data_IF_972597701622
#
_entry.id   IF_972597701622
#
_cell.length_a   1.000
_cell.length_b   1.000
_cell.length_c   1.000
_cell.angle_alpha   90.00
_cell.angle_beta   90.00
_cell.angle_gamma   90.00
#
_symmetry.space_group_name_H-M   'P 1'
#
loop_
_entity.id
_entity.type
_entity.pdbx_description
1 polymer ?
#
# COMPACT_ATOMS: atom_id res chain seq x y z
N UNK A 1 28.16 -4.19 -42.02
CA UNK A 1 28.21 -5.08 -40.64
C UNK A 1 28.39 -4.22 -39.99
N UNK A 2 27.40 -3.90 -39.39
CA UNK A 2 26.60 -4.36 -37.80
C UNK A 2 27.39 -4.62 -36.90
N UNK A 3 27.34 -3.83 -36.01
CA UNK A 3 26.58 -4.09 -35.08
C UNK A 3 26.45 -2.84 -33.46
N UNK A 4 25.56 -2.14 -34.05
CA UNK A 4 25.37 -1.78 -32.41
C UNK A 4 25.24 -2.01 -31.41
N UNK A 5 25.76 -1.80 -30.23
CA UNK A 5 26.00 -2.29 -28.77
C UNK A 5 24.57 -1.51 -28.06
N UNK A 6 23.01 -2.37 -28.35
CA UNK A 6 21.87 -1.77 -27.70
C UNK A 6 22.25 -1.80 -26.30
N UNK A 7 22.40 -1.14 -25.32
CA UNK A 7 22.22 -1.12 -23.93
C UNK A 7 21.37 -1.51 -23.64
N UNK A 8 20.93 -3.00 -22.90
CA UNK A 8 19.31 -2.95 -22.96
C UNK A 8 19.20 -2.44 -21.19
N UNK A 9 18.00 -1.75 -20.94
CA UNK A 9 17.37 -1.15 -19.95
C UNK A 9 17.15 -2.82 -19.15
N UNK A 10 17.05 -2.42 -18.00
CA UNK A 10 16.91 -3.92 -17.33
C UNK A 10 15.17 -3.89 -17.36
N UNK A 11 14.90 -5.34 -17.09
CA UNK A 11 13.36 -5.13 -17.51
C UNK A 11 12.70 -4.53 -16.22
N UNK A 12 11.89 -4.47 -16.20
CA UNK A 12 10.72 -4.08 -15.05
C UNK A 12 9.73 -5.13 -13.78
N UNK A 13 9.89 -6.23 -14.64
CA UNK A 13 9.52 -7.42 -14.10
C UNK A 13 10.24 -7.80 -12.95
N UNK A 14 11.98 -7.68 -13.10
CA UNK A 14 12.78 -8.29 -11.88
C UNK A 14 12.58 -7.65 -11.41
N UNK A 15 11.68 -6.25 -10.86
CA UNK A 15 11.78 -5.86 -9.46
C UNK A 15 10.85 -6.06 -8.71
N UNK A 16 9.63 -6.59 -9.10
CA UNK A 16 8.52 -6.85 -9.03
C UNK A 16 8.30 -8.22 -8.21
N UNK A 17 9.48 -9.48 -8.79
CA UNK A 17 9.88 -10.66 -8.04
C UNK A 17 10.36 -10.32 -6.78
N UNK A 18 11.49 -9.34 -6.76
CA UNK A 18 12.28 -9.02 -5.32
C UNK A 18 11.22 -8.78 -4.31
N UNK A 19 10.40 -7.39 -4.35
CA UNK A 19 9.62 -7.53 -3.68
C UNK A 19 8.47 -8.45 -3.25
N UNK A 20 7.98 -8.78 -3.95
CA UNK A 20 7.24 -10.34 -3.69
C UNK A 20 7.51 -11.19 -2.76
N UNK A 21 9.28 -11.38 -2.95
CA UNK A 21 9.65 -12.45 -2.23
C UNK A 21 10.22 -11.70 -0.54
N UNK A 22 10.56 -10.58 -0.92
CA UNK A 22 10.79 -9.45 0.52
C UNK A 22 9.85 -9.40 1.31
N UNK A 23 8.84 -8.94 0.67
CA UNK A 23 7.39 -9.63 1.41
C UNK A 23 7.07 -10.87 2.14
N UNK A 24 6.77 -11.91 1.43
CA UNK A 24 7.38 -12.87 2.10
C UNK A 24 7.95 -13.43 3.07
N UNK A 25 9.19 -13.13 2.74
CA UNK A 25 10.38 -13.26 4.28
C UNK A 25 10.02 -12.42 5.55
N UNK A 26 9.01 -11.39 4.86
CA UNK A 26 8.72 -10.80 6.43
C UNK A 26 7.24 -11.84 6.92
N UNK A 27 6.58 -12.72 6.57
CA UNK A 27 5.16 -13.20 6.55
C UNK A 27 4.28 -12.55 6.04
N UNK A 28 4.86 -11.71 5.24
CA UNK A 28 3.57 -10.20 4.65
C UNK A 28 3.41 -10.60 3.39
N UNK A 29 2.23 -10.09 3.03
CA UNK A 29 1.97 -10.37 1.50
C UNK A 29 1.80 -9.49 0.60
N UNK A 30 2.51 -9.50 -0.22
CA UNK A 30 2.22 -8.56 -1.69
C UNK A 30 1.00 -7.87 -2.03
N UNK A 31 0.62 -6.88 -1.92
CA UNK A 31 -0.31 -6.36 -2.59
C UNK A 31 -0.11 -5.21 -3.26
N UNK A 32 -1.43 -4.92 -4.21
CA UNK A 32 -1.34 -3.81 -4.73
C UNK A 32 -2.68 -3.03 -4.69
N UNK A 33 -3.06 -1.59 -4.41
CA UNK A 33 -3.74 -0.65 -4.16
C UNK A 33 -4.73 -0.53 -5.37
N UNK A 34 -4.74 -1.11 -6.24
CA UNK A 34 -5.22 -1.46 -7.94
C UNK A 34 -6.68 -2.21 -7.44
N UNK A 35 -6.41 -3.00 -6.45
CA UNK A 35 -7.26 -4.42 -5.97
C UNK A 35 -8.77 -3.61 -4.88
N UNK A 36 -9.47 -4.62 -5.27
CA UNK A 36 -10.58 -4.47 -3.81
C UNK A 36 -10.20 -4.10 -2.59
N UNK A 37 -10.72 -2.63 -1.70
CA UNK A 37 -10.09 -2.55 -0.87
C UNK A 37 -11.15 -1.70 0.13
N UNK A 38 -10.98 -1.28 1.11
CA UNK A 38 -11.31 -0.29 2.05
C UNK A 38 -11.29 1.28 1.95
N UNK A 39 -12.41 1.97 1.81
CA UNK A 39 -12.41 3.29 1.21
C UNK A 39 -12.73 4.44 2.35
N UNK A 40 -11.81 5.54 2.46
CA UNK A 40 -12.05 6.62 3.56
C UNK A 40 -13.03 7.47 2.44
N UNK A 41 -14.05 7.85 3.19
CA UNK A 41 -14.79 9.13 3.16
C UNK A 41 -15.13 10.24 3.60
N UNK A 42 -15.25 11.68 3.75
CA UNK A 42 -15.51 12.49 4.43
C UNK A 42 -17.18 12.88 5.18
N UNK A 43 -17.47 12.60 6.08
CA UNK A 43 -18.74 12.44 6.50
C UNK A 43 -19.01 13.68 7.87
N UNK A 44 -19.58 14.57 7.77
CA UNK A 44 -19.73 15.43 8.10
C UNK A 44 -18.66 16.35 8.87
N UNK A 45 -18.24 16.08 10.69
CA UNK A 45 -16.93 16.50 11.02
C UNK A 45 -15.72 15.34 11.02
N UNK A 46 -16.02 14.13 10.05
CA UNK A 46 -15.11 12.99 10.67
C UNK A 46 -15.12 12.37 9.59
N UNK A 47 -14.84 11.11 9.41
CA UNK A 47 -14.81 10.16 8.33
C UNK A 47 -15.39 8.89 8.53
N UNK A 48 -16.48 8.35 7.47
CA UNK A 48 -16.94 7.01 7.42
C UNK A 48 -15.37 6.42 6.76
N UNK A 49 -15.83 5.03 6.77
CA UNK A 49 -15.19 3.76 6.21
C UNK A 49 -16.18 2.54 5.33
N UNK A 50 -16.27 2.25 3.78
CA UNK A 50 -16.90 1.63 3.25
C UNK A 50 -15.83 0.33 2.69
N UNK A 51 -16.38 -0.94 2.65
CA UNK A 51 -15.90 -2.25 2.44
C UNK A 51 -15.56 -2.74 0.98
N UNK A 52 -15.23 -3.44 0.84
CA UNK A 52 -14.44 -3.92 -0.78
C UNK A 52 -16.41 -4.45 -1.24
N UNK A 53 -17.26 -4.10 -0.80
CA UNK A 53 -18.84 -4.51 -1.14
C UNK A 53 -19.66 -2.63 -1.42
N UNK A 54 -18.77 -1.95 -1.15
CA UNK A 54 -19.45 -0.77 -0.70
C UNK A 54 -19.97 -0.18 0.44
N UNK A 55 -20.52 -1.42 1.12
CA UNK A 55 -21.46 -1.01 2.61
C UNK A 55 -20.67 -0.56 3.53
N UNK A 56 -21.11 0.41 4.54
CA UNK A 56 -20.32 1.12 5.45
C UNK A 56 -20.01 0.17 6.41
N UNK A 57 -18.67 0.03 6.84
CA UNK A 57 -18.49 -0.58 8.02
C UNK A 57 -18.71 0.15 9.40
N UNK A 58 -19.26 -0.80 10.13
CA UNK A 58 -19.46 -0.83 11.61
C UNK A 58 -18.71 -1.65 12.45
N UNK A 59 -18.04 -2.58 12.04
CA UNK A 59 -17.38 -3.55 12.99
C UNK A 59 -16.22 -2.62 13.94
N UNK A 60 -16.16 -2.57 14.78
CA UNK A 60 -15.06 -2.15 15.84
C UNK A 60 -14.05 -2.68 15.47
N UNK A 61 -13.39 -3.82 15.56
CA UNK A 61 -12.35 -4.35 15.02
C UNK A 61 -11.22 -3.73 13.61
N UNK A 62 -12.69 -3.27 13.27
CA UNK A 62 -11.93 -3.35 11.45
C UNK A 62 -11.54 -1.68 12.21
N UNK A 63 -12.54 -1.03 12.74
CA UNK A 63 -12.39 0.73 12.53
C UNK A 63 -10.92 0.94 13.28
N UNK A 64 -10.66 0.20 14.75
CA UNK A 64 -9.90 0.12 15.68
C UNK A 64 -8.72 0.33 14.64
N UNK A 65 -8.82 -0.99 14.15
CA UNK A 65 -6.98 -1.21 12.82
C UNK A 65 -7.02 -0.06 12.07
N UNK A 66 -8.01 0.52 11.24
CA UNK A 66 -8.10 1.44 10.38
C UNK A 66 -7.53 3.07 10.71
N UNK A 67 -7.80 3.03 12.43
CA UNK A 67 -7.03 4.41 13.21
C UNK A 67 -6.29 3.78 13.61
N UNK A 68 -5.12 3.01 14.11
CA UNK A 68 -4.28 2.44 14.31
C UNK A 68 -3.35 2.73 12.95
N UNK A 69 -3.93 3.29 11.55
CA UNK A 69 -2.61 3.47 10.62
C UNK A 69 -2.40 4.45 10.40
N UNK A 70 -3.00 5.49 11.36
CA UNK A 70 -2.70 6.95 11.29
C UNK A 70 -2.69 7.76 10.36
N UNK A 71 -3.89 7.44 9.38
CA UNK A 71 -3.67 7.92 7.48
C UNK A 71 -4.57 9.37 8.00
N UNK A 72 -3.69 10.75 7.87
CA UNK A 72 -3.77 11.85 7.50
C UNK A 72 -4.91 12.53 7.60
N UNK A 73 -5.89 13.56 7.92
CA UNK A 73 -6.89 13.64 7.69
C UNK A 73 -6.94 14.52 6.21
N UNK A 74 -5.76 15.08 5.91
CA UNK A 74 -5.81 15.94 4.74
C UNK A 74 -5.43 14.97 3.42
N UNK A 75 -5.62 13.52 3.94
CA UNK A 75 -5.24 12.96 2.34
C UNK A 75 -6.35 12.57 1.99
N UNK A 76 -6.76 12.39 0.76
CA UNK A 76 -7.56 12.27 -0.57
C UNK A 76 -7.50 11.09 -1.57
N UNK A 77 -8.81 10.27 -1.46
CA UNK A 77 -8.69 8.95 -2.47
C UNK A 77 -8.15 7.62 -1.89
N UNK A 78 -8.33 7.66 -0.64
CA UNK A 78 -7.51 6.71 0.38
C UNK A 78 -7.84 5.10 0.08
N UNK A 79 -7.30 4.04 -0.10
CA UNK A 79 -7.28 3.23 -0.05
C UNK A 79 -6.91 2.38 1.12
N UNK A 80 -7.55 1.22 1.34
CA UNK A 80 -6.59 0.99 3.11
C UNK A 80 -6.76 -0.91 2.52
N UNK A 81 -6.00 -1.43 3.13
CA UNK A 81 -5.91 -3.04 2.56
C UNK A 81 -6.17 -4.13 3.48
N UNK A 82 -7.58 -4.36 2.97
CA UNK A 82 -8.66 -5.13 3.99
C UNK A 82 -7.89 -6.35 4.88
N UNK A 83 -6.36 -6.74 4.27
CA UNK A 83 -5.66 -7.82 4.90
C UNK A 83 -4.58 -7.11 5.71
N UNK A 84 -4.70 -7.39 7.31
CA UNK A 84 -3.23 -6.58 8.01
C UNK A 84 -2.27 -6.88 7.91
N UNK A 85 -1.96 -8.34 6.94
CA UNK A 85 -0.38 -8.80 6.91
C UNK A 85 -0.29 -8.61 5.32
N UNK A 86 -1.03 -7.35 4.81
CA UNK A 86 -0.99 -6.56 3.06
C UNK A 86 0.95 -5.72 3.73
N UNK A 87 1.34 -5.78 2.76
CA UNK A 87 2.74 -5.00 2.74
C UNK A 87 2.56 -3.80 3.09
N UNK A 88 1.25 -3.72 2.17
CA UNK A 88 0.91 -1.69 2.14
C UNK A 88 -0.14 -2.08 3.05
N UNK A 89 -0.53 -1.59 3.78
CA UNK A 89 -1.57 -1.04 4.42
C UNK A 89 -2.72 0.02 4.20
N UNK A 90 -1.94 0.85 3.66
CA UNK A 90 -3.10 2.50 2.52
C UNK A 90 -2.41 2.82 2.03
N UNK A 91 -3.14 4.07 1.06
CA UNK A 91 -2.54 4.42 0.17
C UNK A 91 -3.59 5.98 0.01
N UNK A 92 -3.14 6.81 -0.06
CA UNK A 92 -4.02 8.45 -0.57
C UNK A 92 -3.53 9.24 -1.18
N UNK A 93 -3.85 10.42 -1.78
CA UNK A 93 -3.22 11.50 -2.24
C UNK A 93 -3.12 12.50 -1.09
N UNK A 94 -2.03 13.08 -1.22
CA UNK A 94 -1.89 14.34 0.04
C UNK A 94 -2.28 15.53 -1.21
N UNK A 95 -2.08 16.68 -0.20
CA UNK A 95 -2.68 17.92 -0.49
C UNK A 95 -1.58 18.64 -1.88
N UNK A 96 -0.69 18.21 -1.60
CA UNK A 96 0.19 18.57 -3.64
C UNK A 96 -0.42 17.52 -4.84
N UNK A 97 -1.36 16.44 -4.27
CA UNK A 97 -1.65 15.26 -5.21
C UNK A 97 -1.12 14.15 -5.46
N UNK A 98 -0.06 14.45 -4.35
CA UNK A 98 1.21 12.77 -4.49
C UNK A 98 0.62 11.96 -3.93
N UNK A 99 0.94 10.40 -4.48
CA UNK A 99 0.39 9.06 -3.79
C UNK A 99 1.61 9.08 -2.94
N UNK A 100 1.07 9.02 -1.59
CA UNK A 100 1.91 8.28 -0.62
C UNK A 100 1.23 7.09 0.04
N UNK A 101 2.32 6.17 0.80
CA UNK A 101 1.74 4.69 1.34
C UNK A 101 2.05 5.00 2.63
N UNK A 102 1.13 3.85 3.65
CA UNK A 102 1.28 3.58 4.77
C UNK A 102 1.54 1.78 4.75
N UNK A 103 3.04 1.51 4.90
CA UNK A 103 3.42 0.38 4.79
C UNK A 103 3.13 -0.12 6.54
N UNK A 104 3.15 -1.57 6.21
CA UNK A 104 3.03 -2.46 7.09
C UNK A 104 4.26 -2.18 8.11
N UNK A 105 4.77 -2.44 9.64
CA UNK A 105 5.38 -2.11 10.50
C UNK A 105 6.97 -2.90 9.89
N UNK A 106 7.12 -4.40 10.16
CA UNK A 106 7.48 -5.83 9.56
C UNK A 106 7.89 -5.24 7.98
N UNK A 107 7.47 -4.67 7.02
CA UNK A 107 7.93 -4.60 5.82
C UNK A 107 9.32 -3.38 5.60
N UNK A 108 9.39 -2.93 6.90
CA UNK A 108 10.33 -1.44 6.84
C UNK A 108 11.61 -2.48 7.21
N UNK A 109 11.48 -3.41 8.05
CA UNK A 109 12.55 -4.42 8.62
C UNK A 109 13.60 -4.92 7.67
N UNK A 110 12.47 -5.78 6.49
CA UNK A 110 12.76 -6.14 5.47
C UNK A 110 13.98 -5.36 4.44
N UNK A 111 13.43 -4.43 4.11
CA UNK A 111 13.58 -2.99 2.96
C UNK A 111 14.93 -2.43 3.29
N UNK A 112 15.01 -2.00 4.43
CA UNK A 112 16.15 -1.29 5.06
C UNK A 112 17.29 -2.22 4.64
N UNK A 113 16.65 -3.94 4.93
CA UNK A 113 18.27 -4.61 4.98
C UNK A 113 18.69 -4.62 3.19
N UNK A 114 17.51 -4.74 2.33
CA UNK A 114 18.00 -4.91 0.53
C UNK A 114 18.25 -3.87 0.31
N UNK A 115 18.21 -2.66 0.87
CA UNK A 115 18.36 -1.55 -0.05
C UNK A 115 19.74 -0.84 0.13
N UNK A 116 21.22 -1.98 0.71
CA UNK A 116 22.41 -1.49 0.42
C UNK A 116 23.18 -2.68 -0.38
N UNK A 117 22.78 -3.73 -0.89
CA UNK A 117 23.98 -4.13 -1.97
C UNK A 117 23.54 -3.79 -3.39
#
# INVERSE_FOLDING_TARGET
>A
MSSTRRSSKPKIEDKHESHVESAKAAGLHYVCDDGPGLHRKRAGKGFSYTGTDGKAIKDKKTLDRIKSLVIPPAYKNVWICPDERGHIQATGLDERGRKQYRYHPKWREVRDETKFT
#
